data_IF_474841870895
#
_entry.id   IF_474841870895
#
_cell.length_a   1.000
_cell.length_b   1.000
_cell.length_c   1.000
_cell.angle_alpha   90.00
_cell.angle_beta   90.00
_cell.angle_gamma   90.00
#
_symmetry.space_group_name_H-M   'P 1'
#
loop_
_entity.id
_entity.type
_entity.pdbx_description
1 polymer ?
#
# COMPACT_ATOMS: atom_id res chain seq x y z
N UNK A 1 3.23 -3.88 -15.91
CA UNK A 1 4.31 -2.99 -15.68
C UNK A 1 4.87 -2.15 -17.06
N UNK A 2 3.97 -1.53 -17.55
CA UNK A 2 3.80 -0.88 -18.67
C UNK A 2 3.49 1.01 -18.80
N UNK A 3 4.21 1.54 -17.53
CA UNK A 3 4.31 2.89 -17.51
C UNK A 3 5.42 3.44 -18.02
N UNK A 4 5.66 3.77 -18.99
CA UNK A 4 6.95 3.87 -19.93
C UNK A 4 6.67 5.12 -20.07
N UNK A 5 5.53 6.33 -19.92
CA UNK A 5 4.91 7.22 -21.01
C UNK A 5 5.39 8.03 -19.11
N UNK A 6 4.21 7.35 -18.31
CA UNK A 6 4.45 7.61 -16.88
C UNK A 6 5.88 7.79 -16.62
N UNK A 7 6.72 7.23 -16.37
CA UNK A 7 7.95 6.95 -16.24
C UNK A 7 8.96 8.13 -16.58
N UNK A 8 9.10 8.29 -17.77
CA UNK A 8 9.56 9.21 -18.76
C UNK A 8 8.92 11.30 -18.55
N UNK A 9 7.99 10.77 -17.94
CA UNK A 9 7.26 12.35 -17.49
C UNK A 9 7.48 12.16 -16.43
N UNK A 10 7.63 12.15 -15.38
CA UNK A 10 8.41 11.71 -13.80
C UNK A 10 9.72 12.24 -13.31
N UNK A 11 10.78 11.54 -14.95
CA UNK A 11 11.86 11.76 -15.01
C UNK A 11 11.87 13.14 -15.57
N UNK A 12 11.72 13.45 -16.98
CA UNK A 12 11.63 15.07 -17.49
C UNK A 12 11.67 15.86 -16.42
N UNK A 13 10.59 15.89 -16.06
CA UNK A 13 9.65 16.52 -15.01
C UNK A 13 10.71 16.92 -13.66
N UNK A 14 11.46 15.88 -13.14
CA UNK A 14 12.18 16.15 -12.04
C UNK A 14 13.86 16.28 -12.38
N UNK A 15 14.14 15.97 -13.76
CA UNK A 15 15.75 16.45 -14.19
C UNK A 15 15.36 17.79 -14.77
N UNK A 16 14.14 18.53 -15.06
CA UNK A 16 14.14 19.90 -15.69
C UNK A 16 14.19 20.42 -14.25
N UNK A 17 14.10 20.30 -13.41
CA UNK A 17 14.54 21.19 -11.85
C UNK A 17 15.93 20.79 -11.09
N UNK A 18 16.16 19.90 -12.22
CA UNK A 18 17.79 19.49 -11.69
C UNK A 18 18.17 18.62 -10.49
N UNK A 19 17.29 18.13 -10.34
CA UNK A 19 17.62 16.25 -9.62
C UNK A 19 17.94 15.44 -10.83
N UNK A 20 18.27 14.70 -9.99
CA UNK A 20 19.52 13.67 -10.25
C UNK A 20 18.06 12.21 -10.28
N UNK A 21 17.68 11.72 -11.05
CA UNK A 21 16.72 10.91 -11.68
C UNK A 21 17.29 9.31 -11.47
N UNK A 22 16.99 8.47 -10.65
CA UNK A 22 17.96 7.02 -10.62
C UNK A 22 16.71 6.37 -11.49
N UNK A 23 17.16 5.10 -11.93
CA UNK A 23 16.60 4.30 -12.65
C UNK A 23 16.83 3.70 -14.44
N UNK A 24 15.89 3.22 -14.74
CA UNK A 24 15.01 2.33 -14.29
C UNK A 24 15.11 1.51 -13.49
N UNK A 25 14.32 1.00 -12.36
CA UNK A 25 14.67 0.04 -11.48
C UNK A 25 13.16 -0.98 -11.46
N UNK A 26 12.97 -2.08 -11.18
CA UNK A 26 11.56 -2.80 -11.08
C UNK A 26 10.85 -2.78 -12.25
N UNK A 27 11.23 -2.30 -13.40
CA UNK A 27 10.75 -2.59 -14.70
C UNK A 27 10.56 -0.66 -15.30
N UNK A 28 9.53 -0.12 -14.44
CA UNK A 28 9.39 1.21 -14.98
C UNK A 28 9.67 2.54 -13.55
N UNK A 29 10.17 1.53 -12.48
CA UNK A 29 9.93 2.24 -11.00
C UNK A 29 11.57 3.42 -11.30
N UNK A 30 11.09 4.02 -10.40
CA UNK A 30 12.52 6.14 -10.19
C UNK A 30 12.48 6.32 -8.99
N UNK A 31 13.63 7.04 -8.75
CA UNK A 31 13.86 7.18 -7.70
C UNK A 31 14.84 9.03 -7.17
N UNK A 32 14.61 9.70 -6.60
CA UNK A 32 15.66 10.61 -6.52
C UNK A 32 15.98 11.16 -5.26
N UNK A 33 17.33 10.55 -4.74
CA UNK A 33 17.51 11.23 -3.20
C UNK A 33 17.75 12.68 -2.99
N UNK A 34 17.30 13.32 -2.28
CA UNK A 34 17.82 14.74 -1.81
C UNK A 34 18.42 14.53 -0.38
N UNK A 35 20.01 14.85 -0.59
CA UNK A 35 20.23 14.99 0.13
C UNK A 35 20.53 16.68 1.04
N UNK A 36 20.87 16.30 2.01
CA UNK A 36 20.56 17.80 3.12
C UNK A 36 21.79 18.55 3.49
N UNK A 37 22.07 19.22 4.15
CA UNK A 37 23.26 19.96 4.17
C UNK A 37 23.81 19.37 5.34
N UNK A 38 23.10 18.51 6.50
CA UNK A 38 23.37 17.99 7.89
C UNK A 38 23.30 16.56 7.27
N UNK A 39 24.40 15.87 8.34
CA UNK A 39 24.42 14.76 8.72
C UNK A 39 23.30 14.05 9.54
N UNK A 40 22.36 13.07 9.01
CA UNK A 40 21.34 12.82 9.47
C UNK A 40 20.66 11.18 8.99
N UNK A 41 19.78 10.48 9.55
CA UNK A 41 19.03 9.24 8.80
C UNK A 41 18.40 9.74 7.21
N UNK A 42 18.15 8.53 6.63
CA UNK A 42 17.09 8.36 5.13
C UNK A 42 15.77 8.01 6.08
N UNK A 43 14.60 8.69 5.29
CA UNK A 43 13.39 8.54 5.13
C UNK A 43 13.18 8.36 3.58
N UNK A 44 11.95 7.76 3.48
CA UNK A 44 11.49 7.11 1.79
C UNK A 44 9.89 7.92 1.87
N UNK A 45 9.66 8.26 0.58
CA UNK A 45 7.96 9.13 0.24
C UNK A 45 8.28 7.93 -0.74
N UNK A 46 6.46 7.51 -0.87
CA UNK A 46 6.61 6.18 -2.17
C UNK A 46 5.01 6.95 -2.94
N UNK A 47 5.29 6.86 -3.74
CA UNK A 47 4.02 7.06 -5.02
C UNK A 47 3.80 5.33 -5.99
N UNK A 48 2.80 5.28 -5.90
CA UNK A 48 2.84 4.18 -7.26
C UNK A 48 2.29 4.73 -8.27
N UNK A 49 2.09 4.47 -9.57
CA UNK A 49 2.65 5.47 -10.75
C UNK A 49 1.57 4.68 -12.16
N UNK A 50 0.96 3.34 -11.51
CA UNK A 50 0.30 2.54 -12.49
C UNK A 50 -1.54 3.03 -12.80
N UNK A 51 -2.30 2.44 -14.09
CA UNK A 51 -3.56 2.67 -14.53
C UNK A 51 -4.09 1.66 -14.37
N UNK A 52 -5.13 1.34 -14.20
CA UNK A 52 -5.96 0.42 -14.62
C UNK A 52 -6.16 0.36 -15.88
N UNK A 53 -6.75 -1.59 -16.27
CA UNK A 53 -7.32 -1.78 -17.66
C UNK A 53 -8.36 -1.49 -18.00
N UNK A 54 -9.15 -0.26 -17.54
CA UNK A 54 -10.62 0.74 -17.82
C UNK A 54 -10.95 1.56 -18.42
N UNK A 55 -11.86 1.56 -19.51
CA UNK A 55 -12.32 3.24 -20.01
C UNK A 55 -12.95 4.11 -19.49
N UNK A 56 -12.30 5.22 -19.55
CA UNK A 56 -12.38 5.94 -19.04
C UNK A 56 -13.41 6.93 -19.43
N UNK A 57 -14.79 7.12 -18.81
CA UNK A 57 -15.77 7.94 -18.63
C UNK A 57 -16.47 8.69 -18.35
N UNK A 58 -15.27 9.59 -17.99
CA UNK A 58 -15.44 11.22 -17.77
C UNK A 58 -15.70 12.43 -18.66
N UNK A 59 -16.22 13.23 -17.93
CA UNK A 59 -16.75 14.30 -19.23
C UNK A 59 -15.73 15.51 -18.74
N UNK A 60 -14.43 15.03 -18.80
CA UNK A 60 -13.45 16.30 -18.86
C UNK A 60 -12.38 16.54 -19.66
N UNK A 61 -11.76 17.35 -20.13
CA UNK A 61 -10.37 17.85 -21.07
C UNK A 61 -9.93 16.98 -20.97
N UNK A 62 -9.15 16.31 -19.71
CA UNK A 62 -7.98 15.56 -19.40
C UNK A 62 -8.52 14.41 -19.44
N UNK A 63 -9.46 13.84 -19.93
CA UNK A 63 -10.08 12.54 -19.73
C UNK A 63 -9.24 11.42 -20.77
N UNK A 64 -8.76 10.60 -20.25
CA UNK A 64 -7.61 9.36 -20.64
C UNK A 64 -7.71 9.44 -22.40
N UNK A 65 -6.82 9.84 -23.06
CA UNK A 65 -6.83 9.39 -24.58
C UNK A 65 -6.56 7.94 -24.76
N UNK A 66 -5.89 7.15 -24.28
CA UNK A 66 -5.43 5.93 -24.27
C UNK A 66 -7.34 4.95 -24.30
N UNK A 67 -7.01 3.97 -24.77
CA UNK A 67 -8.50 2.97 -25.12
C UNK A 67 -8.24 2.01 -24.06
N UNK A 68 -8.88 1.97 -22.78
CA UNK A 68 -9.07 0.92 -22.23
C UNK A 68 -8.11 1.26 -20.85
N UNK A 69 -7.43 2.22 -20.91
CA UNK A 69 -6.32 3.03 -19.81
C UNK A 69 -6.98 4.09 -19.32
N UNK A 70 -7.38 4.25 -18.18
CA UNK A 70 -7.21 5.06 -16.99
C UNK A 70 -7.01 5.44 -15.60
N UNK A 71 -6.65 5.92 -14.81
CA UNK A 71 -6.43 6.74 -13.50
C UNK A 71 -7.17 6.55 -13.00
N UNK A 72 -7.82 5.36 -12.41
CA UNK A 72 -9.24 5.49 -11.28
C UNK A 72 -9.04 5.36 -10.55
N UNK A 73 -8.22 4.95 -9.91
CA UNK A 73 -7.38 5.27 -8.35
C UNK A 73 -6.56 6.03 -7.67
N UNK A 74 -6.70 6.89 -8.63
CA UNK A 74 -5.59 8.01 -8.07
C UNK A 74 -4.37 8.18 -8.08
N UNK A 75 -3.26 7.00 -8.54
CA UNK A 75 -1.56 7.30 -8.90
C UNK A 75 -1.61 8.21 -9.33
N UNK A 76 -2.18 8.88 -10.60
CA UNK A 76 -1.69 10.03 -11.17
C UNK A 76 -1.43 11.29 -10.47
N UNK A 77 -2.50 11.24 -9.35
CA UNK A 77 -2.47 12.25 -7.80
C UNK A 77 -0.88 11.79 -6.89
N UNK A 78 -1.28 10.99 -6.80
CA UNK A 78 0.03 9.93 -5.96
C UNK A 78 1.27 10.88 -6.73
N UNK A 79 1.25 10.69 -7.90
CA UNK A 79 2.49 11.10 -8.70
C UNK A 79 2.53 12.28 -8.62
N UNK A 80 1.85 12.82 -8.62
CA UNK A 80 1.92 14.68 -8.78
C UNK A 80 2.25 14.92 -7.22
N UNK A 81 1.33 14.77 -6.32
CA UNK A 81 2.17 14.52 -4.91
C UNK A 81 3.52 14.84 -5.04
N UNK A 82 3.75 13.30 -5.16
CA UNK A 82 5.20 13.02 -4.99
C UNK A 82 6.25 13.64 -5.57
N UNK A 83 6.00 14.23 -6.82
CA UNK A 83 6.83 15.27 -7.88
C UNK A 83 7.27 16.62 -6.55
N UNK A 84 5.85 17.09 -6.10
CA UNK A 84 6.00 17.90 -5.65
C UNK A 84 6.84 17.76 -4.24
N UNK A 85 6.58 16.66 -3.72
CA UNK A 85 7.52 16.42 -2.43
C UNK A 85 9.25 16.25 -2.64
N UNK A 86 9.35 15.92 -3.44
CA UNK A 86 10.43 16.02 -3.85
C UNK A 86 11.29 17.53 -4.35
N UNK A 87 10.75 18.43 -5.07
CA UNK A 87 10.63 19.59 -5.42
C UNK A 87 10.40 21.02 -4.24
N UNK A 88 9.83 20.58 -3.11
CA UNK A 88 10.02 20.86 -1.90
C UNK A 88 11.27 20.84 -0.94
N UNK A 89 11.28 19.41 -0.74
CA UNK A 89 12.56 19.04 -0.41
C UNK A 89 13.63 19.73 -1.11
N UNK A 90 13.82 19.55 -2.09
CA UNK A 90 15.14 19.98 -2.89
C UNK A 90 14.94 21.43 -2.67
N UNK A 91 14.39 22.42 -2.70
CA UNK A 91 13.71 23.61 -1.87
C UNK A 91 14.54 24.70 -1.05
N UNK A 92 14.49 23.37 0.13
CA UNK A 92 14.50 23.43 1.48
C UNK A 92 15.40 22.52 1.70
N UNK A 93 16.17 22.34 0.97
CA UNK A 93 17.42 21.25 1.32
C UNK A 93 18.59 21.61 2.37
N UNK A 94 18.93 23.10 2.34
CA UNK A 94 19.35 23.74 3.92
C UNK A 94 18.77 23.28 4.92
N UNK A 95 17.47 23.18 5.13
CA UNK A 95 16.94 22.56 6.49
C UNK A 95 16.94 21.40 6.89
N UNK A 96 16.97 20.43 5.61
CA UNK A 96 17.16 18.88 5.40
C UNK A 96 17.99 18.58 6.37
N UNK A 97 18.24 17.63 6.93
CA UNK A 97 19.15 16.67 7.58
C UNK A 97 18.93 15.15 7.03
N UNK A 98 20.22 14.89 6.81
CA UNK A 98 20.20 13.72 6.27
C UNK A 98 19.85 13.13 5.26
N UNK A 99 19.23 12.35 4.48
CA UNK A 99 18.33 12.24 3.10
C UNK A 99 17.05 11.95 3.10
N UNK A 100 16.41 12.18 2.38
CA UNK A 100 15.11 12.13 1.83
C UNK A 100 15.27 11.53 0.20
N UNK A 101 14.41 9.88 0.07
CA UNK A 101 14.13 9.63 -0.99
C UNK A 101 12.60 9.36 -1.30
N UNK A 102 12.64 9.80 -2.24
CA UNK A 102 11.40 9.99 -3.24
C UNK A 102 11.49 8.99 -4.28
N UNK A 103 10.55 7.78 -4.08
CA UNK A 103 10.40 6.64 -5.47
C UNK A 103 9.10 6.82 -6.16
N UNK A 104 8.94 6.07 -7.16
CA UNK A 104 7.71 5.74 -7.64
C UNK A 104 7.30 4.49 -8.13
N UNK A 105 6.75 3.79 -7.97
CA UNK A 105 6.50 2.35 -7.73
C UNK A 105 5.75 1.92 -9.28
N UNK A 106 5.75 1.33 -10.04
CA UNK A 106 4.51 0.57 -11.09
C UNK A 106 4.11 -0.47 -10.00
N UNK A 107 3.02 -1.08 -10.78
CA UNK A 107 2.52 -1.88 -10.79
C UNK A 107 1.49 -2.42 -9.57
N UNK A 108 0.94 -1.75 -8.51
CA UNK A 108 0.56 -1.62 -7.64
C UNK A 108 -0.70 -2.62 -7.47
N UNK A 109 -1.49 -2.19 -8.36
CA UNK A 109 -2.87 -3.42 -8.80
C UNK A 109 -2.44 -4.26 -9.69
N UNK A 110 -1.38 -4.94 -10.18
CA UNK A 110 -0.75 -6.00 -10.50
C UNK A 110 -0.51 -7.47 -9.74
N UNK A 111 -0.71 -8.73 -10.13
CA UNK A 111 0.59 -9.42 -9.71
C UNK A 111 1.19 -9.73 -10.72
N UNK A 112 2.72 -10.15 -10.27
CA UNK A 112 3.38 -9.89 -8.85
C UNK A 112 3.36 -8.71 -8.71
N UNK A 113 2.76 -7.85 -7.65
CA UNK A 113 3.00 -6.46 -7.21
C UNK A 113 4.40 -6.05 -7.35
N UNK A 114 4.25 -4.50 -7.78
CA UNK A 114 5.51 -3.61 -7.83
C UNK A 114 6.37 -3.38 -6.31
N UNK A 115 5.39 -3.39 -5.47
CA UNK A 115 6.29 -3.12 -4.42
C UNK A 115 7.73 -4.62 -3.68
N UNK A 116 7.20 -5.52 -4.10
CA UNK A 116 8.29 -6.76 -3.94
C UNK A 116 9.50 -6.77 -5.03
N UNK A 117 9.22 -5.94 -5.72
CA UNK A 117 10.16 -5.97 -7.10
C UNK A 117 10.77 -4.70 -6.48
N UNK A 118 10.59 -3.37 -6.46
CA UNK A 118 11.14 -2.41 -5.89
C UNK A 118 12.29 -2.75 -4.83
N UNK A 119 11.52 -3.78 -3.53
CA UNK A 119 12.12 -4.04 -2.30
C UNK A 119 13.64 -4.76 -2.94
N UNK A 120 13.62 -5.92 -3.58
CA UNK A 120 14.72 -6.69 -4.46
C UNK A 120 15.67 -5.87 -5.06
N UNK A 121 14.85 -4.77 -5.54
CA UNK A 121 16.05 -3.57 -6.57
C UNK A 121 16.92 -2.93 -5.35
N UNK A 122 16.75 -2.84 -4.08
CA UNK A 122 17.03 -2.31 -2.97
C UNK A 122 16.87 -0.91 -2.58
N UNK A 123 15.96 -0.82 -3.12
CA UNK A 123 14.83 0.70 -3.02
C UNK A 123 14.93 1.33 -1.19
N UNK A 124 14.66 0.26 0.08
CA UNK A 124 14.83 0.02 1.11
C UNK A 124 16.22 0.50 1.67
N UNK A 125 17.33 0.25 1.15
CA UNK A 125 18.57 0.29 1.59
C UNK A 125 18.50 1.80 2.35
N UNK A 126 19.13 1.67 3.81
CA UNK A 126 19.35 2.50 4.45
C UNK A 126 18.29 3.54 4.79
N UNK A 127 16.95 3.20 4.12
CA UNK A 127 15.93 3.72 4.99
C UNK A 127 15.47 3.63 6.36
N UNK A 128 15.43 4.28 6.90
CA UNK A 128 15.09 4.64 8.77
C UNK A 128 13.12 4.42 8.40
N UNK A 129 12.66 5.06 8.01
CA UNK A 129 11.29 5.00 7.66
C UNK A 129 10.70 5.17 6.23
N UNK A 130 9.02 4.82 6.06
CA UNK A 130 8.80 5.34 4.13
C UNK A 130 6.99 6.14 4.94
N UNK A 131 7.06 6.70 3.84
CA UNK A 131 5.48 7.45 4.11
C UNK A 131 4.78 7.15 2.88
N UNK A 132 3.24 6.82 2.52
CA UNK A 132 2.65 7.21 1.60
C UNK A 132 1.71 7.26 2.10
N UNK A 133 0.53 8.71 0.82
CA UNK A 133 -0.93 8.79 0.72
C UNK A 133 -1.19 8.15 -0.70
N UNK A 134 -2.44 8.07 0.09
CA UNK A 134 -3.83 7.72 -0.59
C UNK A 134 -5.13 8.77 -0.88
N UNK A 135 -5.31 9.34 -2.02
CA UNK A 135 -6.62 9.96 -1.84
C UNK A 135 -7.91 9.46 -1.43
N UNK A 136 -8.82 9.82 -1.20
CA UNK A 136 -9.88 9.37 -1.00
C UNK A 136 -11.07 10.00 -0.81
N UNK A 137 -11.81 9.89 -2.00
CA UNK A 137 -12.85 10.21 -2.75
C UNK A 137 -14.38 10.45 -1.08
N UNK A 138 -14.51 9.75 -0.74
CA UNK A 138 -15.51 10.00 0.70
C UNK A 138 -14.83 10.74 1.78
N UNK A 139 -13.78 11.28 1.78
CA UNK A 139 -13.10 12.73 2.91
C UNK A 139 -13.35 13.76 1.74
N UNK A 140 -13.75 14.54 2.28
CA UNK A 140 -13.92 15.93 1.79
C UNK A 140 -12.43 16.57 1.78
N UNK A 141 -12.36 17.67 0.76
CA UNK A 141 -11.18 18.30 0.41
C UNK A 141 -10.26 19.19 2.23
N UNK A 142 -9.21 19.03 2.34
CA UNK A 142 -8.59 19.54 3.57
C UNK A 142 -8.84 18.57 4.94
N UNK A 143 -9.68 17.47 4.74
CA UNK A 143 -9.47 16.50 5.53
C UNK A 143 -7.98 15.71 5.39
N UNK A 144 -7.34 15.24 6.20
CA UNK A 144 -6.50 14.11 6.17
C UNK A 144 -6.78 12.45 7.38
N UNK A 145 -6.99 11.15 6.68
CA UNK A 145 -7.75 10.02 7.28
C UNK A 145 -6.41 9.82 7.75
N UNK A 146 -6.34 9.09 9.06
CA UNK A 146 -5.59 8.71 10.17
C UNK A 146 -6.05 7.70 10.39
N UNK A 147 -5.07 6.27 10.83
CA UNK A 147 -4.98 5.26 11.48
C UNK A 147 -4.36 4.91 12.33
N UNK A 148 -4.14 4.27 12.83
CA UNK A 148 -2.82 3.50 13.56
C UNK A 148 -3.27 2.36 13.70
N UNK A 149 -2.44 1.35 13.39
CA UNK A 149 -2.08 -0.43 13.12
C UNK A 149 -2.75 -0.63 11.88
N UNK A 150 -3.73 -1.68 11.85
CA UNK A 150 -4.29 -2.13 10.61
C UNK A 150 -4.25 -1.22 9.60
N UNK A 151 -4.75 -0.51 8.54
CA UNK A 151 -5.26 0.65 7.67
C UNK A 151 -6.07 -0.20 6.42
N UNK A 152 -5.53 -1.18 6.06
CA UNK A 152 -5.98 -1.87 5.01
C UNK A 152 -5.95 -3.30 5.26
N UNK A 153 -6.80 -4.59 4.47
CA UNK A 153 -6.72 -5.99 4.97
C UNK A 153 -5.70 -6.53 3.84
N UNK A 154 -5.35 -7.57 3.86
CA UNK A 154 -4.81 -8.76 3.26
C UNK A 154 -5.76 -9.06 2.30
N UNK A 155 -4.85 -9.19 0.66
CA UNK A 155 -5.24 -9.70 -0.49
C UNK A 155 -4.99 -11.34 -0.42
N UNK A 156 -5.95 -11.95 -0.48
CA UNK A 156 -5.82 -13.31 -1.37
C UNK A 156 -6.08 -13.99 -2.57
N UNK A 157 -5.85 -14.47 -3.14
CA UNK A 157 -6.85 -15.42 -3.62
C UNK A 157 -6.55 -16.69 -3.83
N UNK A 158 -7.42 -17.69 -3.58
CA UNK A 158 -7.21 -19.04 -3.52
C UNK A 158 -8.05 -20.04 -4.67
N UNK A 159 -7.47 -21.11 -4.99
CA UNK A 159 -7.84 -21.86 -5.85
C UNK A 159 -8.11 -23.28 -5.02
N UNK A 160 -9.42 -23.99 -5.50
CA UNK A 160 -9.74 -25.54 -4.67
C UNK A 160 -9.95 -26.27 -6.16
N UNK A 161 -9.43 -27.27 -6.15
CA UNK A 161 -9.83 -28.21 -7.24
C UNK A 161 -10.06 -29.74 -6.97
N UNK A 162 -11.34 -30.59 -6.83
CA UNK A 162 -11.53 -31.45 -6.38
C UNK A 162 -11.62 -32.29 -7.76
N UNK A 163 -10.95 -33.81 -7.09
CA UNK A 163 -10.44 -34.55 -8.55
C UNK A 163 -11.03 -36.09 -8.23
N UNK A 164 -11.32 -36.63 -9.20
CA UNK A 164 -11.67 -38.24 -9.45
C UNK A 164 -10.89 -38.94 -10.64
N UNK A 165 -10.73 -39.67 -10.45
CA UNK A 165 -10.22 -41.10 -11.66
C UNK A 165 -11.60 -41.04 -12.41
N UNK A 166 -11.76 -40.45 -13.67
CA UNK A 166 -12.54 -40.54 -14.76
C UNK A 166 -13.57 -39.94 -14.58
N UNK A 167 -14.98 -40.02 -15.20
CA UNK A 167 -16.47 -39.58 -14.98
C UNK A 167 -17.11 -40.80 -14.50
N UNK A 168 -18.37 -40.03 -13.48
CA UNK A 168 -19.01 -41.00 -12.55
C UNK A 168 -20.68 -40.65 -13.61
N UNK A 169 -21.83 -41.83 -13.50
CA UNK A 169 -22.93 -41.24 -13.87
C UNK A 169 -23.83 -40.70 -12.93
N UNK A 170 -24.70 -40.18 -12.91
CA UNK A 170 -25.57 -39.37 -11.89
C UNK A 170 -26.15 -39.92 -11.24
N UNK A 171 -27.14 -41.44 -11.91
CA UNK A 171 -28.00 -41.94 -11.48
C UNK A 171 -26.89 -43.02 -10.51
N UNK A 172 -25.54 -43.18 -10.40
CA UNK A 172 -25.23 -44.04 -9.49
C UNK A 172 -24.08 -43.44 -8.92
N UNK A 173 -24.18 -42.20 -8.07
CA UNK A 173 -23.03 -41.55 -7.34
C UNK A 173 -22.20 -42.32 -6.22
N UNK A 174 -22.68 -43.77 -6.08
CA UNK A 174 -22.05 -44.35 -5.23
C UNK A 174 -20.75 -45.35 -6.05
N UNK A 175 -20.97 -45.07 -7.24
CA UNK A 175 -19.90 -46.21 -7.67
C UNK A 175 -18.83 -45.47 -8.06
N UNK A 176 -18.78 -44.21 -7.51
CA UNK A 176 -17.20 -43.03 -7.61
C UNK A 176 -17.80 -42.10 -6.84
N UNK A 177 -16.41 -40.87 -6.97
CA UNK A 177 -16.58 -39.72 -6.16
C UNK A 177 -17.38 -38.54 -6.66
N UNK A 178 -18.15 -38.02 -6.27
CA UNK A 178 -19.12 -36.42 -6.46
C UNK A 178 -18.06 -35.74 -6.47
N UNK A 179 -17.61 -35.10 -7.33
CA UNK A 179 -16.78 -34.15 -7.29
C UNK A 179 -17.64 -32.63 -7.04
N UNK A 180 -18.28 -32.35 -7.99
CA UNK A 180 -19.30 -31.23 -7.17
C UNK A 180 -20.09 -31.29 -6.01
N UNK A 181 -20.52 -32.52 -5.83
CA UNK A 181 -20.77 -32.40 -4.77
C UNK A 181 -19.82 -32.24 -3.09
N UNK A 182 -18.83 -32.62 -3.20
CA UNK A 182 -17.99 -32.27 -2.39
C UNK A 182 -17.48 -31.02 -2.54
N UNK A 183 -16.73 -30.28 -3.64
CA UNK A 183 -17.04 -28.94 -3.99
C UNK A 183 -18.03 -27.97 -3.27
N UNK A 184 -18.98 -28.07 -3.29
CA UNK A 184 -19.94 -27.19 -2.90
C UNK A 184 -20.33 -27.69 -1.33
N UNK A 185 -19.92 -28.80 -0.68
CA UNK A 185 -19.57 -28.93 0.84
C UNK A 185 -18.66 -28.01 1.54
N UNK A 186 -17.53 -28.30 0.49
CA UNK A 186 -16.26 -27.14 0.98
C UNK A 186 -16.38 -25.81 1.02
N UNK A 187 -17.00 -25.34 0.06
CA UNK A 187 -17.84 -24.17 -0.24
C UNK A 187 -18.88 -23.48 1.23
N UNK A 188 -19.87 -24.38 1.55
CA UNK A 188 -20.34 -24.22 2.70
C UNK A 188 -19.57 -23.93 4.01
N UNK A 189 -18.47 -25.00 3.90
CA UNK A 189 -18.07 -24.74 5.35
C UNK A 189 -16.79 -23.90 5.19
N UNK A 190 -16.41 -23.39 4.07
CA UNK A 190 -15.81 -22.10 3.82
C UNK A 190 -15.99 -20.84 4.26
N UNK A 191 -17.86 -20.64 4.09
CA UNK A 191 -17.95 -19.40 4.33
C UNK A 191 -18.71 -19.54 5.84
N UNK A 192 -18.60 -20.68 5.98
CA UNK A 192 -19.41 -20.83 7.91
C UNK A 192 -17.62 -20.45 8.70
N UNK A 193 -16.84 -20.74 8.01
CA UNK A 193 -15.47 -20.95 8.77
C UNK A 193 -14.89 -19.48 9.44
N UNK A 194 -14.83 -18.18 8.95
CA UNK A 194 -14.55 -16.75 9.13
C UNK A 194 -15.51 -16.56 10.60
N UNK A 195 -16.70 -17.01 10.32
CA UNK A 195 -17.41 -16.74 11.51
C UNK A 195 -17.46 -17.67 12.96
N UNK A 196 -16.71 -18.71 13.03
CA UNK A 196 -17.05 -19.49 13.84
C UNK A 196 -15.41 -19.94 14.45
N UNK A 197 -14.50 -19.63 13.67
CA UNK A 197 -12.50 -20.16 13.91
C UNK A 197 -12.26 -18.63 14.54
N UNK A 198 -13.03 -17.64 14.15
CA UNK A 198 -11.92 -16.46 14.83
C UNK A 198 -12.96 -15.27 15.38
N UNK A 199 -12.47 -14.47 16.11
CA UNK A 199 -12.86 -13.56 17.12
C UNK A 199 -14.30 -12.63 15.89
N UNK A 200 -15.30 -12.79 16.36
CA UNK A 200 -16.82 -11.84 15.63
C UNK A 200 -15.97 -10.35 15.72
N UNK A 201 -15.06 -9.73 16.26
CA UNK A 201 -14.77 -7.99 15.98
C UNK A 201 -13.31 -8.08 15.06
N UNK A 202 -12.68 -9.55 14.94
CA UNK A 202 -11.57 -9.54 13.62
C UNK A 202 -12.43 -9.52 12.45
N UNK A 203 -12.31 -8.12 11.60
CA UNK A 203 -12.63 -7.79 10.25
C UNK A 203 -11.97 -8.92 9.27
N UNK A 204 -12.54 -9.74 8.72
CA UNK A 204 -12.37 -10.94 7.46
C UNK A 204 -13.71 -10.86 6.42
N UNK A 205 -13.04 -11.09 5.39
CA UNK A 205 -14.09 -11.15 4.01
C UNK A 205 -13.41 -12.39 3.32
N UNK A 206 -14.32 -13.71 3.35
CA UNK A 206 -14.11 -14.86 2.11
C UNK A 206 -15.21 -14.55 1.41
N UNK A 207 -14.71 -14.38 0.15
CA UNK A 207 -15.51 -14.62 -0.71
C UNK A 207 -15.51 -15.68 -2.16
N UNK A 208 -16.16 -16.38 -2.85
CA UNK A 208 -16.20 -17.39 -3.73
C UNK A 208 -16.68 -16.88 -4.85
N UNK A 209 -15.86 -16.87 -5.76
CA UNK A 209 -16.33 -15.64 -7.25
C UNK A 209 -16.33 -16.66 -8.19
N UNK A 210 -15.95 -18.00 -8.06
CA UNK A 210 -15.66 -19.25 -9.03
C UNK A 210 -15.96 -20.60 -8.93
N UNK A 211 -17.11 -21.07 -9.72
CA UNK A 211 -17.24 -22.35 -9.66
C UNK A 211 -17.52 -23.17 -11.11
N UNK A 212 -16.45 -23.69 -10.90
CA UNK A 212 -16.81 -24.46 -12.20
C UNK A 212 -17.33 -26.76 -12.08
N UNK A 213 -17.69 -26.66 -12.84
CA UNK A 213 -18.16 -28.44 -13.02
C UNK A 213 -17.98 -29.05 -14.00
N UNK A 214 -19.67 -29.74 -14.25
CA UNK A 214 -20.18 -30.31 -15.22
C UNK A 214 -20.93 -29.49 -16.47
N UNK A 215 -20.69 -29.77 -17.93
CA UNK A 215 -21.73 -28.86 -18.38
C UNK A 215 -22.65 -30.24 -18.67
N UNK A 216 -22.36 -31.25 -18.67
CA UNK A 216 -23.98 -32.53 -18.80
C UNK A 216 -24.74 -32.65 -17.76
N UNK A 217 -25.73 -32.88 -17.72
CA UNK A 217 -26.52 -32.72 -16.26
C UNK A 217 -26.59 -34.48 -15.88
N UNK A 218 -25.92 -35.52 -16.76
CA UNK A 218 -26.06 -36.72 -16.40
C UNK A 218 -24.60 -37.53 -15.72
N UNK A 219 -23.77 -36.31 -15.98
CA UNK A 219 -22.14 -36.60 -15.85
C UNK A 219 -21.92 -36.12 -14.84
N UNK A 220 -21.27 -36.95 -13.17
CA UNK A 220 -20.42 -36.18 -12.51
C UNK A 220 -18.96 -36.08 -13.09
N UNK A 221 -18.36 -34.63 -13.17
CA UNK A 221 -17.36 -34.73 -14.09
C UNK A 221 -16.13 -35.33 -13.28
N UNK A 222 -14.68 -35.36 -13.91
CA UNK A 222 -13.49 -35.70 -13.13
C UNK A 222 -13.12 -34.36 -12.36
N UNK A 223 -13.39 -33.09 -12.64
CA UNK A 223 -13.17 -32.59 -12.01
C UNK A 223 -13.79 -31.25 -11.64
N UNK A 224 -14.47 -30.95 -10.56
CA UNK A 224 -14.98 -29.55 -9.90
C UNK A 224 -14.02 -28.77 -9.34
N UNK A 225 -14.19 -27.41 -9.02
CA UNK A 225 -13.29 -26.51 -9.07
C UNK A 225 -13.77 -24.80 -8.52
N UNK A 226 -13.40 -24.47 -7.42
CA UNK A 226 -13.72 -23.28 -7.04
C UNK A 226 -13.16 -22.04 -6.71
N UNK A 227 -12.80 -21.24 -6.92
CA UNK A 227 -11.86 -20.03 -6.48
C UNK A 227 -12.73 -18.61 -5.52
N UNK A 228 -11.40 -18.37 -5.39
CA UNK A 228 -12.19 -16.61 -4.39
C UNK A 228 -11.11 -16.08 -3.82
N UNK A 229 -11.37 -15.22 -2.83
CA UNK A 229 -10.69 -14.05 -2.16
C UNK A 229 -10.50 -14.57 -0.74
N UNK A 230 -9.42 -13.96 -0.14
CA UNK A 230 -9.92 -14.37 1.35
C UNK A 230 -8.93 -12.48 1.83
N UNK A 231 -9.72 -11.67 2.59
CA UNK A 231 -9.32 -10.32 3.15
C UNK A 231 -9.37 -10.48 5.16
N UNK A 232 -8.11 -9.83 5.19
CA UNK A 232 -8.05 -10.10 6.45
C UNK A 232 -7.47 -8.50 7.36
N UNK A 233 -8.02 -8.00 7.93
CA UNK A 233 -7.02 -7.00 8.66
C UNK A 233 -5.50 -7.71 9.78
N UNK A 234 -5.53 -8.97 9.98
CA UNK A 234 -4.93 -9.55 11.35
C UNK A 234 -4.06 -10.36 10.38
N UNK A 235 -2.87 -10.48 10.82
CA UNK A 235 -2.33 -12.27 10.17
C UNK A 235 -2.22 -13.34 10.91
N UNK A 236 -2.69 -13.59 12.39
CA UNK A 236 -3.10 -14.79 12.51
C UNK A 236 -4.30 -14.86 12.55
N UNK A 237 -5.43 -13.69 12.58
CA UNK A 237 -6.61 -14.34 11.63
C UNK A 237 -6.62 -14.74 9.95
N UNK A 238 -5.68 -14.43 9.29
CA UNK A 238 -5.31 -14.75 8.28
C UNK A 238 -4.92 -16.37 8.09
N UNK A 239 -3.95 -16.45 9.03
CA UNK A 239 -3.15 -17.87 9.18
C UNK A 239 -4.68 -19.17 9.25
N UNK A 240 -4.56 -18.38 10.81
CA UNK A 240 -6.05 -19.24 11.10
C UNK A 240 -7.07 -19.85 10.07
N UNK A 241 -7.53 -18.64 9.71
CA UNK A 241 -8.52 -18.88 8.48
C UNK A 241 -7.93 -20.11 7.35
N UNK A 242 -6.72 -19.92 7.09
CA UNK A 242 -6.22 -20.45 5.82
C UNK A 242 -5.81 -21.91 6.15
N UNK A 243 -5.00 -22.24 7.41
CA UNK A 243 -5.02 -23.60 8.49
C UNK A 243 -6.42 -24.31 8.12
N UNK A 244 -7.21 -23.33 8.57
CA UNK A 244 -8.76 -24.04 9.04
C UNK A 244 -9.17 -24.89 7.63
N UNK A 245 -9.19 -24.01 6.05
CA UNK A 245 -9.21 -24.15 5.10
C UNK A 245 -8.67 -25.50 4.50
N UNK A 246 -7.82 -25.55 4.64
CA UNK A 246 -6.36 -26.85 4.50
C UNK A 246 -7.02 -27.90 5.44
N UNK A 247 -7.21 -28.09 6.16
CA UNK A 247 -7.57 -29.03 7.10
C UNK A 247 -9.06 -29.68 6.33
N UNK A 248 -9.92 -28.54 6.14
CA UNK A 248 -11.38 -28.90 6.08
C UNK A 248 -10.83 -29.73 4.49
N UNK A 249 -10.35 -29.65 3.69
CA UNK A 249 -9.82 -29.91 2.34
C UNK A 249 -9.55 -31.15 2.52
N UNK A 250 -8.13 -31.43 3.67
CA UNK A 250 -7.49 -32.78 3.43
C UNK A 250 -8.85 -33.78 4.60
N UNK A 251 -9.47 -33.50 5.17
CA UNK A 251 -10.77 -34.24 5.80
C UNK A 251 -11.50 -34.61 4.86
N UNK A 252 -12.12 -33.77 4.01
CA UNK A 252 -12.58 -34.35 2.44
C UNK A 252 -11.91 -35.24 2.14
N UNK A 253 -10.85 -34.76 1.35
CA UNK A 253 -10.21 -35.90 1.05
C UNK A 253 -9.85 -37.33 1.45
N UNK A 254 -9.51 -37.33 2.65
CA UNK A 254 -9.43 -38.53 3.40
C UNK A 254 -10.75 -39.07 3.60
N UNK A 255 -12.20 -38.63 3.45
CA UNK A 255 -13.49 -39.28 4.09
C UNK A 255 -13.78 -39.87 2.58
N UNK A 256 -14.10 -39.29 1.48
CA UNK A 256 -14.25 -39.83 0.00
C UNK A 256 -13.30 -40.25 -0.64
N UNK A 257 -12.17 -40.31 -0.54
CA UNK A 257 -11.44 -40.36 -1.07
C UNK A 257 -10.74 -39.68 -2.63
N UNK A 258 -11.64 -38.48 -3.11
CA UNK A 258 -11.31 -37.54 -3.88
C UNK A 258 -9.82 -37.00 -3.59
N UNK A 259 -9.32 -36.68 -4.56
CA UNK A 259 -7.67 -36.16 -4.53
C UNK A 259 -8.05 -33.95 -4.70
N UNK A 260 -7.92 -33.49 -3.76
CA UNK A 260 -8.39 -32.52 -3.18
C UNK A 260 -6.72 -31.26 -3.40
N UNK A 261 -6.65 -30.81 -4.10
CA UNK A 261 -5.98 -29.51 -4.07
C UNK A 261 -6.42 -28.11 -3.54
N UNK A 262 -5.88 -27.00 -2.96
CA UNK A 262 -6.31 -25.63 -2.62
C UNK A 262 -4.39 -25.28 -2.44
N UNK A 263 -4.64 -24.43 -3.57
CA UNK A 263 -3.88 -23.24 -3.51
C UNK A 263 -4.05 -21.55 -2.97
N UNK A 264 -3.15 -21.10 -2.27
CA UNK A 264 -2.76 -19.76 -2.46
C UNK A 264 -2.21 -19.08 -2.66
N UNK A 265 -2.11 -18.06 -3.50
CA UNK A 265 -2.12 -17.10 -4.04
C UNK A 265 -1.90 -15.76 -2.62
N UNK A 266 -0.74 -15.88 -2.65
CA UNK A 266 -0.66 -14.62 -1.51
C UNK A 266 -0.46 -12.87 -2.36
N UNK A 267 -1.45 -12.25 -1.64
CA UNK A 267 -1.21 -10.69 -2.51
C UNK A 267 -0.93 -10.39 -1.24
N UNK A 268 -1.50 -8.46 -1.28
CA UNK A 268 -0.70 -7.69 -0.41
C UNK A 268 -0.87 -8.18 1.32
N UNK A 269 0.26 -8.28 2.33
CA UNK A 269 -0.27 -8.19 3.46
C UNK A 269 -1.13 -7.14 4.04
N UNK A 270 -1.91 -6.94 5.03
CA UNK A 270 -2.19 -5.67 5.87
C UNK A 270 -1.13 -4.50 5.43
N UNK A 271 -2.23 -3.35 5.49
CA UNK A 271 -0.45 -1.83 5.49
C UNK A 271 -1.31 -1.61 7.26
N UNK A 272 -0.03 -1.93 8.39
CA UNK A 272 -0.19 -1.58 9.36
C UNK A 272 0.99 -0.02 9.56
N UNK A 273 0.28 0.12 10.35
CA UNK A 273 0.90 2.02 10.17
C UNK A 273 1.54 2.10 11.51
N UNK A 274 2.67 2.32 11.84
CA UNK A 274 3.38 2.54 13.21
C UNK A 274 3.11 3.55 13.53
N UNK A 275 3.03 3.66 15.50
CA UNK A 275 1.79 4.31 15.67
C UNK A 275 3.23 6.29 15.98
N UNK A 276 4.66 5.53 15.88
CA UNK A 276 5.20 6.98 16.02
C UNK A 276 5.33 8.03 14.79
N UNK A 277 5.14 6.98 13.59
CA UNK A 277 5.04 7.41 12.19
C UNK A 277 3.88 8.29 11.92
N UNK A 278 2.16 7.54 12.37
CA UNK A 278 1.18 8.39 12.54
C UNK A 278 1.00 9.52 13.69
N UNK A 279 1.77 9.44 14.94
CA UNK A 279 1.57 10.53 15.35
C UNK A 279 2.76 11.64 14.84
N UNK A 280 3.69 11.41 14.10
CA UNK A 280 4.86 12.71 13.29
C UNK A 280 3.66 13.44 12.41
N UNK A 281 3.02 12.31 11.71
CA UNK A 281 2.23 13.27 10.63
C UNK A 281 0.80 14.01 11.36
N UNK A 282 -0.11 13.09 12.24
CA UNK A 282 -0.87 14.07 12.90
C UNK A 282 -0.16 15.51 13.61
N UNK A 283 1.10 15.45 14.12
CA UNK A 283 1.69 16.84 15.04
C UNK A 283 1.88 17.88 13.74
N UNK A 284 2.30 17.21 12.53
CA UNK A 284 2.34 18.02 11.36
C UNK A 284 1.15 18.52 10.55
N UNK A 285 0.38 17.78 10.53
CA UNK A 285 -0.84 18.27 10.03
C UNK A 285 -1.64 19.53 10.92
N UNK A 286 -1.69 19.33 12.14
CA UNK A 286 -2.30 19.81 13.05
C UNK A 286 -1.56 21.06 13.46
N UNK A 287 0.08 21.06 13.47
CA UNK A 287 0.84 22.42 12.79
C UNK A 287 0.44 23.43 11.74
N UNK A 288 0.36 22.52 10.58
CA UNK A 288 -0.02 23.40 9.50
C UNK A 288 -1.49 23.72 9.34
N UNK A 289 -2.45 23.09 9.29
CA UNK A 289 -4.03 23.17 9.32
C UNK A 289 -4.56 23.34 10.38
N UNK A 290 -4.74 22.97 11.55
CA UNK A 290 -5.49 23.07 12.47
C UNK A 290 -5.55 21.39 12.74
N UNK A 291 -6.42 21.37 13.84
CA UNK A 291 -7.37 20.41 14.24
C UNK A 291 -8.30 19.86 13.16
N UNK A 292 -9.38 20.47 12.74
CA UNK A 292 -10.19 20.19 12.01
C UNK A 292 -9.73 19.45 11.22
N UNK A 293 -8.29 19.44 10.04
CA UNK A 293 -7.75 18.78 9.46
C UNK A 293 -7.52 17.44 9.60
N UNK A 294 -7.53 16.77 10.60
CA UNK A 294 -7.40 15.62 11.16
C UNK A 294 -9.02 14.98 11.22
N UNK A 295 -9.04 13.50 10.14
CA UNK A 295 -9.86 12.61 10.43
C UNK A 295 -9.32 11.26 10.63
N UNK A 296 -9.91 10.86 11.94
CA UNK A 296 -9.69 9.98 12.89
C UNK A 296 -10.52 8.84 12.11
N UNK A 297 -9.73 7.78 11.40
CA UNK A 297 -10.42 6.53 10.74
C UNK A 297 -11.03 5.31 11.63
N UNK A 298 -12.22 5.03 11.91
CA UNK A 298 -12.29 4.39 12.99
C UNK A 298 -12.19 2.61 12.56
N UNK A 299 -12.15 2.22 11.30
CA UNK A 299 -12.35 1.04 10.32
C UNK A 299 -11.21 0.79 9.37
N UNK A 300 -10.51 -0.03 9.26
CA UNK A 300 -9.44 -0.16 8.56
C UNK A 300 -10.45 -1.11 6.72
N UNK A 301 -9.39 -0.30 5.81
CA UNK A 301 -9.91 -0.93 4.74
C UNK A 301 -10.18 -1.86 4.71
N UNK A 302 -11.05 -2.91 3.99
CA UNK A 302 -10.89 -4.36 3.32
C UNK A 302 -10.60 -4.30 1.70
N UNK A 303 -9.83 -3.29 1.27
CA UNK A 303 -8.97 -2.85 0.18
C UNK A 303 -7.66 -3.50 -0.04
N UNK A 304 -6.82 -4.29 -1.01
CA UNK A 304 -5.54 -4.49 -0.70
C UNK A 304 -4.22 -3.21 -1.20
N UNK A 305 -3.68 -3.45 -0.58
CA UNK A 305 -2.37 -2.23 -0.74
C UNK A 305 -1.26 -2.80 -0.46
N UNK A 306 -0.31 -2.21 -1.63
CA UNK A 306 1.13 -3.41 -1.55
C UNK A 306 2.50 -2.51 -1.02
N UNK A 307 1.94 -1.36 -0.66
CA UNK A 307 2.66 -0.84 0.08
C UNK A 307 3.09 -1.17 1.53
N UNK A 308 2.14 -2.36 2.03
CA UNK A 308 2.62 -3.31 3.53
C UNK A 308 3.68 -4.16 2.89
N UNK A 309 3.89 -4.36 1.97
CA UNK A 309 5.12 -4.87 1.79
C UNK A 309 6.37 -3.93 2.62
N UNK A 310 6.77 -2.46 2.22
CA UNK A 310 7.11 -1.94 2.46
C UNK A 310 7.68 -2.30 3.90
N UNK A 311 6.27 -1.99 4.91
CA UNK A 311 5.98 -1.43 6.33
C UNK A 311 6.51 -2.64 6.95
N UNK A 312 6.96 -3.70 6.42
CA UNK A 312 7.36 -5.21 6.69
C UNK A 312 8.60 -5.35 7.27
N UNK A 313 9.67 -4.18 6.81
CA UNK A 313 11.34 -3.99 6.73
C UNK A 313 11.43 -3.11 7.34
N UNK A 314 10.28 -1.79 7.04
CA UNK A 314 11.13 -0.45 7.79
C UNK A 314 9.61 0.09 8.19
N UNK A 315 9.72 0.98 9.79
CA UNK A 315 8.47 1.62 10.30
C UNK A 315 8.00 2.39 9.15
N UNK A 316 6.67 3.05 9.20
CA UNK A 316 6.03 4.10 8.23
C UNK A 316 4.77 4.11 8.63
N UNK A 317 4.06 5.43 7.47
CA UNK A 317 2.83 5.71 7.40
C UNK A 317 2.26 6.31 5.85
N UNK A 318 0.84 5.11 5.94
CA UNK A 318 0.48 5.39 5.04
C UNK A 318 -1.23 6.27 5.42
N UNK A 319 -1.76 7.23 4.91
CA UNK A 319 -2.64 8.03 5.05
C UNK A 319 -3.40 8.12 3.99
N UNK A 320 -4.49 8.42 4.45
CA UNK A 320 -5.57 9.23 3.33
C UNK A 320 -5.71 10.72 3.16
N UNK A 321 -5.98 11.08 1.91
CA UNK A 321 -6.33 12.56 1.36
C UNK A 321 -7.77 12.25 1.14
N UNK A 322 -8.08 13.68 1.80
CA UNK A 322 -9.63 13.77 0.98
C UNK A 322 -9.52 15.03 -0.36
N UNK A 323 -10.33 14.40 -1.12
CA UNK A 323 -10.45 14.44 -2.25
C UNK A 323 -12.45 15.37 -2.86
N UNK A 324 -12.90 15.02 -2.12
CA UNK A 324 -14.28 14.97 -2.45
C UNK A 324 -14.41 16.90 -2.18
N UNK A 325 -14.98 17.26 -3.33
CA UNK A 325 -15.69 18.69 -3.18
C UNK A 325 -17.32 18.76 -3.89
N UNK A 326 -17.64 17.56 -4.20
CA UNK A 326 -19.11 17.40 -4.72
C UNK A 326 -19.48 15.91 -4.91
N UNK A 327 -20.53 15.59 -6.01
CA UNK A 327 -20.66 14.91 -6.59
C UNK A 327 -19.92 13.84 -7.55
N UNK A 328 -19.11 15.18 -8.54
CA UNK A 328 -18.47 14.32 -9.37
C UNK A 328 -17.23 14.11 -9.19
N UNK A 329 -16.27 14.28 -7.57
CA UNK A 329 -14.92 14.49 -6.96
C UNK A 329 -15.53 13.31 -6.43
N UNK A 330 -16.55 12.27 -5.90
CA UNK A 330 -16.78 11.37 -4.88
C UNK A 330 -17.13 10.29 -5.52
N UNK A 331 -17.16 10.22 -6.64
CA UNK A 331 -17.15 8.79 -7.45
C UNK A 331 -16.19 7.51 -6.36
N UNK A 332 -16.33 6.02 -6.41
CA UNK A 332 -15.43 5.33 -5.90
C UNK A 332 -14.34 5.13 -6.32
N UNK A 333 -13.12 4.87 -5.86
CA UNK A 333 -12.01 4.29 -6.79
C UNK A 333 -12.78 2.95 -7.57
N UNK A 334 -11.56 3.09 -8.71
CA UNK A 334 -12.31 2.03 -9.68
C UNK A 334 -13.28 2.37 -10.34
N UNK A 335 -14.33 3.37 -10.56
CA UNK A 335 -15.11 3.97 -11.04
C UNK A 335 -14.82 4.25 -12.26
N UNK A 336 -15.54 4.10 -13.12
CA UNK A 336 -15.45 4.68 -14.66
C UNK A 336 -15.70 5.93 -14.92
N UNK A 337 -15.87 6.69 -13.90
CA UNK A 337 -16.30 7.86 -13.89
C UNK A 337 -15.21 8.85 -12.20
N UNK A 338 -14.24 7.91 -12.36
CA UNK A 338 -13.68 8.39 -10.94
C UNK A 338 -12.64 9.77 -11.18
N UNK A 339 -13.25 10.97 -10.34
CA UNK A 339 -12.31 11.94 -10.65
C UNK A 339 -12.19 12.80 -9.23
N UNK A 340 -11.29 13.71 -8.86
CA UNK A 340 -10.80 13.97 -7.71
C UNK A 340 -11.02 15.84 -7.97
N UNK A 341 -11.14 16.31 -6.65
CA UNK A 341 -10.80 17.74 -6.44
C UNK A 341 -9.13 18.01 -6.55
N UNK A 342 -8.40 18.55 -7.13
CA UNK A 342 -7.42 18.67 -7.47
C UNK A 342 -6.48 19.38 -6.35
N UNK A 343 -7.29 20.42 -5.54
CA UNK A 343 -6.59 21.44 -4.43
C UNK A 343 -5.58 20.99 -3.69
N UNK A 344 -6.52 19.65 -2.95
CA UNK A 344 -5.21 18.93 -2.16
C UNK A 344 -4.18 18.22 -1.72
N UNK A 345 -3.70 18.51 -3.42
CA UNK A 345 -2.25 18.05 -4.14
C UNK A 345 -0.90 18.48 -3.59
N UNK A 346 -0.99 20.46 -3.59
CA UNK A 346 -0.10 21.38 -3.47
C UNK A 346 0.19 21.41 -1.99
N UNK A 347 -0.94 21.51 -1.23
CA UNK A 347 -1.08 21.21 0.38
C UNK A 347 -0.17 19.54 0.62
N UNK A 348 -0.66 18.80 0.10
CA UNK A 348 -0.44 17.63 0.68
C UNK A 348 0.85 17.19 0.48
N UNK A 349 1.25 17.64 -0.81
CA UNK A 349 2.99 17.86 -1.19
C UNK A 349 4.42 18.62 -0.26
N UNK A 350 3.53 19.65 0.63
CA UNK A 350 3.93 20.38 1.48
C UNK A 350 4.22 19.58 2.87
N UNK A 351 3.06 19.26 3.22
CA UNK A 351 2.78 17.93 4.42
C UNK A 351 3.23 17.38 4.78
N UNK A 352 3.64 16.60 3.21
CA UNK A 352 4.29 15.04 3.22
C UNK A 352 6.17 15.42 3.37
N UNK A 353 6.52 16.67 2.83
CA UNK A 353 7.75 17.01 2.62
C UNK A 353 8.48 17.82 4.37
N UNK A 354 7.45 18.66 4.74
CA UNK A 354 7.64 18.69 6.14
C UNK A 354 7.48 17.05 7.17
N UNK A 355 6.75 16.44 6.98
CA UNK A 355 6.47 15.28 7.76
C UNK A 355 7.85 14.97 7.71
N UNK A 356 8.76 14.65 6.62
CA UNK A 356 9.60 14.02 6.26
C UNK A 356 10.88 14.34 6.75
N UNK A 357 10.89 16.01 7.15
CA UNK A 357 12.15 16.75 7.59
C UNK A 357 12.06 16.69 9.29
N UNK A 358 10.93 16.33 9.62
CA UNK A 358 10.33 16.36 11.06
C UNK A 358 10.62 15.09 12.03
N UNK A 359 10.36 14.13 10.88
CA UNK A 359 10.90 12.47 11.14
C UNK A 359 12.84 12.62 11.32
N UNK A 360 13.43 13.25 10.45
CA UNK A 360 14.66 13.21 10.10
C UNK A 360 14.85 14.30 11.65
N UNK A 361 14.59 15.16 11.81
CA UNK A 361 15.04 15.98 13.26
C UNK A 361 14.54 15.36 14.53
N UNK A 362 13.58 14.34 14.50
CA UNK A 362 13.19 13.71 15.81
C UNK A 362 14.28 12.46 15.99
N UNK A 363 14.68 11.95 15.12
CA UNK A 363 15.72 10.55 15.28
C UNK A 363 17.10 10.98 15.60
N UNK A 364 17.34 12.47 15.34
CA UNK A 364 18.45 12.99 16.15
C UNK A 364 18.68 13.37 17.84
N UNK A 365 16.85 13.37 18.03
CA UNK A 365 17.09 13.90 19.82
C UNK A 365 16.92 12.67 20.37
N UNK A 366 16.81 11.56 19.80
CA UNK A 366 16.85 10.31 20.36
C UNK A 366 18.72 9.67 20.23
N UNK A 367 19.51 10.56 19.09
CA UNK A 367 20.42 9.53 19.22
C UNK A 367 22.00 10.77 20.19
N UNK A 368 21.26 11.57 20.76
CA UNK A 368 21.69 12.85 21.73
C UNK A 368 22.75 13.42 20.78
N UNK A 369 22.53 13.72 19.46
CA UNK A 369 23.76 15.09 18.76
C UNK A 369 23.48 16.41 19.02
N UNK A 370 24.44 16.88 19.38
CA UNK A 370 24.62 18.16 19.78
C UNK A 370 23.17 19.46 19.11
N UNK A 371 22.88 19.84 19.38
CA UNK A 371 22.05 20.85 18.50
C UNK A 371 22.86 21.83 17.69
N UNK A 372 22.63 22.92 16.60
CA UNK A 372 23.18 23.88 16.19
C UNK A 372 23.54 25.12 17.39
N UNK A 373 22.46 25.37 17.75
CA UNK A 373 22.82 26.29 19.13
C UNK A 373 23.59 26.07 19.94
N UNK A 374 23.88 24.50 20.08
CA UNK A 374 24.93 24.32 21.32
C UNK A 374 26.79 24.19 20.45
N UNK A 375 26.48 24.17 19.16
CA UNK A 375 27.65 24.45 18.52
C UNK A 375 28.60 25.78 18.27
N UNK A 376 27.21 27.02 18.76
CA UNK A 376 27.45 27.90 18.34
C UNK A 376 27.98 28.68 19.64
N UNK A 377 27.33 28.30 20.77
CA UNK A 377 28.13 28.61 22.38
C UNK A 377 28.94 27.92 22.71
N UNK A 378 29.80 27.05 22.32
CA UNK A 378 31.01 26.31 22.57
C UNK A 378 32.30 27.12 22.02
N UNK A 379 31.75 28.25 20.69
CA UNK A 379 33.34 29.07 20.11
C UNK A 379 33.55 30.43 20.66
N UNK A 380 33.15 30.75 21.52
CA UNK A 380 33.07 31.98 22.81
C UNK A 380 33.88 31.96 23.83
N UNK A 381 34.81 30.93 24.00
CA UNK A 381 35.50 30.78 25.67
C UNK A 381 37.37 30.63 25.21
N UNK A 382 37.96 31.32 24.61
CA UNK A 382 39.64 31.18 25.55
C UNK A 382 40.19 32.56 24.82
N UNK A 383 40.19 34.03 24.79
CA UNK A 383 41.32 34.50 25.13
C UNK A 383 41.15 35.62 25.56
N UNK A 384 41.86 35.40 26.99
CA UNK A 384 42.37 36.80 27.82
C UNK A 384 43.17 35.93 28.80
N UNK A 385 44.61 36.47 28.98
CA UNK A 385 45.13 36.93 29.85
C UNK A 385 46.28 36.46 30.83
N UNK A 386 47.56 36.52 29.99
CA UNK A 386 48.22 36.30 31.26
C UNK A 386 49.69 37.06 30.03
N UNK A 387 49.57 38.45 31.28
CA UNK A 387 50.91 39.47 31.23
C UNK A 387 50.95 40.08 32.27
N UNK A 388 51.83 39.72 33.12
CA UNK A 388 52.48 40.41 34.66
C UNK A 388 52.34 39.33 35.39
N UNK A 389 54.07 39.33 35.71
CA UNK A 389 54.69 40.44 36.52
C UNK A 389 56.15 39.58 36.53
N UNK A 390 57.21 40.51 36.31
CA UNK A 390 58.62 40.08 36.77
C UNK A 390 58.72 41.52 37.90
N UNK A 391 59.23 41.11 38.54
CA UNK A 391 60.22 41.91 39.86
C UNK A 391 60.58 41.16 40.92
#
# INVERSE_FOLDING_TARGET
MDEHDTARFIRQTLEGYGLDVQGPIAGTGLYVDIEGEAPGGTVGYRADIDALPTQDQKRVPYRSQTPSVAHLCGHDAHTAIAIGVALVLQANRADLRGRARVFFQPNEEGLPSGAPLMIRAGILEGLDAVYAVHVDPRLDVGRYGLITGAATASSDRFELKVRQEGTGHSARPHEGVDTVWIASQLMNQFYQTAGRVTDARDASVLTITMLDGSEAHNVIPEQASLGGTLRTVSPDVRETIRSYMRQAAQRMEDLHGAHIELDFEDGSPPVVNDETAIENVDATIRQMFGDQAVHQIERSSMGGEDFAHYLKHVPGAFIRVGTASGPETSYPLHHHRFDIDETPLAPTARLMARTLMNHLERNRADTGEPTRADLTTSGNGTTDDQRQSTA
#
